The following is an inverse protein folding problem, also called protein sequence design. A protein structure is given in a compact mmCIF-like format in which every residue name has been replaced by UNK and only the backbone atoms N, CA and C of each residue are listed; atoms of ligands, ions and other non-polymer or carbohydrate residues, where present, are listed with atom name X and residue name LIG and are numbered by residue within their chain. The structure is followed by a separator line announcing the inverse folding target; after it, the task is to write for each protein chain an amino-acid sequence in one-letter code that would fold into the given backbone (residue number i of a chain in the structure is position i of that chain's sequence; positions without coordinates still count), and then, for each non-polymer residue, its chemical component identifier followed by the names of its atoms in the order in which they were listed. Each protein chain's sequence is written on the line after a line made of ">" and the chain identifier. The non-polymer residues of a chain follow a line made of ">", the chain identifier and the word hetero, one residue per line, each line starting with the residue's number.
data_IF_024340654447
#
_entry.id   IF_024340654447
#
_cell.length_a   1.000
_cell.length_b   1.000
_cell.length_c   1.000
_cell.angle_alpha   90.00
_cell.angle_beta   90.00
_cell.angle_gamma   90.00
#
_symmetry.space_group_name_H-M   'P 1'
#
loop_
_entity.id
_entity.type
_entity.pdbx_description
1 polymer ?
#
# COMPACT_ATOMS: atom_id res chain seq x y z
N UNK A 1 -14.36 14.06 -23.65
CA UNK A 1 -14.96 13.96 -22.82
C UNK A 1 -15.61 15.44 -22.65
N UNK A 2 -17.12 15.81 -22.39
CA UNK A 2 -17.28 17.15 -22.57
C UNK A 2 -18.52 17.39 -21.46
N UNK A 3 -18.27 18.31 -20.79
CA UNK A 3 -19.14 18.26 -19.54
C UNK A 3 -20.33 19.21 -20.12
N UNK A 4 -21.83 18.74 -20.13
CA UNK A 4 -22.62 19.63 -20.50
C UNK A 4 -23.58 20.70 -19.77
N UNK A 5 -23.74 20.16 -18.55
CA UNK A 5 -24.53 20.67 -17.61
C UNK A 5 -23.47 20.41 -16.13
N UNK A 6 -23.73 21.79 -15.48
CA UNK A 6 -23.17 21.40 -13.61
C UNK A 6 -24.34 22.06 -13.34
N UNK A 7 -24.84 20.74 -12.21
CA UNK A 7 -26.19 21.24 -11.35
C UNK A 7 -25.42 21.85 -9.81
N UNK A 8 -26.42 22.51 -9.44
CA UNK A 8 -26.11 23.57 -7.98
C UNK A 8 -25.76 22.64 -6.89
N UNK A 9 -24.53 23.45 -5.98
CA UNK A 9 -24.01 21.84 -4.91
C UNK A 9 -25.15 22.25 -4.13
N UNK A 10 -26.02 21.49 -3.65
CA UNK A 10 -27.16 21.07 -2.99
C UNK A 10 -26.65 20.00 -1.94
N UNK A 11 -26.79 19.98 -0.36
CA UNK A 11 -26.25 19.11 0.73
C UNK A 11 -24.94 18.58 0.47
N UNK A 12 -23.53 19.37 -0.12
CA UNK A 12 -22.94 19.62 -0.50
C UNK A 12 -22.34 18.11 -1.53
N UNK A 13 -23.08 17.90 -2.62
CA UNK A 13 -23.03 17.33 -3.37
C UNK A 13 -23.61 18.11 -4.80
N UNK A 14 -22.53 18.05 -6.05
CA UNK A 14 -22.65 18.46 -7.33
C UNK A 14 -23.15 17.51 -8.05
N UNK A 15 -24.19 17.46 -9.43
CA UNK A 15 -24.32 16.96 -10.05
C UNK A 15 -23.69 17.53 -11.28
N UNK A 16 -23.23 16.13 -12.32
CA UNK A 16 -22.18 16.44 -13.30
C UNK A 16 -23.36 15.64 -14.48
N UNK A 17 -23.20 16.07 -15.54
CA UNK A 17 -23.79 15.72 -17.08
C UNK A 17 -22.83 15.52 -18.18
N UNK A 18 -22.26 14.47 -18.36
CA UNK A 18 -21.23 14.44 -19.13
C UNK A 18 -21.30 13.33 -20.13
N UNK A 19 -21.00 14.05 -21.10
CA UNK A 19 -21.27 13.38 -23.11
C UNK A 19 -19.82 12.74 -22.89
N UNK A 20 -19.80 11.62 -23.52
CA UNK A 20 -19.05 10.75 -23.46
C UNK A 20 -18.69 10.27 -24.83
N UNK A 21 -17.58 10.98 -26.01
CA UNK A 21 -17.68 10.84 -27.08
C UNK A 21 -16.78 9.43 -27.53
N UNK A 22 -15.81 8.30 -26.86
CA UNK A 22 -15.48 7.09 -26.78
C UNK A 22 -17.02 5.94 -26.55
N UNK A 23 -17.74 6.75 -25.65
CA UNK A 23 -18.91 5.66 -25.82
C UNK A 23 -20.24 5.91 -26.30
N UNK A 24 -19.51 5.93 -27.46
CA UNK A 24 -20.72 7.16 -28.89
C UNK A 24 -21.72 7.69 -28.62
N UNK A 25 -21.13 8.95 -28.00
CA UNK A 25 -21.83 10.16 -27.31
C UNK A 25 -22.80 10.16 -26.25
N UNK A 26 -23.00 9.05 -25.76
CA UNK A 26 -23.66 8.48 -24.57
C UNK A 26 -23.41 9.46 -23.46
N UNK A 27 -24.56 9.85 -22.34
CA UNK A 27 -24.84 10.85 -21.60
C UNK A 27 -24.79 10.19 -20.46
N UNK A 28 -23.55 10.34 -19.05
CA UNK A 28 -23.82 10.17 -17.73
C UNK A 28 -23.91 11.04 -16.90
N UNK A 29 -24.86 10.31 -16.11
CA UNK A 29 -24.86 11.37 -14.61
C UNK A 29 -23.42 10.98 -13.42
N UNK A 30 -23.48 12.08 -13.48
CA UNK A 30 -21.66 12.02 -11.68
C UNK A 30 -22.64 12.85 -10.82
N UNK A 31 -22.50 12.38 -9.62
CA UNK A 31 -23.22 12.84 -8.43
C UNK A 31 -21.78 12.63 -7.36
N UNK A 32 -21.25 13.86 -7.36
CA UNK A 32 -19.58 14.11 -6.34
C UNK A 32 -19.72 14.64 -5.00
N UNK A 33 -19.13 14.24 -4.29
CA UNK A 33 -18.97 14.93 -2.80
C UNK A 33 -17.88 14.68 -2.26
N UNK A 34 -17.14 15.66 -1.29
CA UNK A 34 -15.81 15.65 -0.89
C UNK A 34 -15.25 13.94 -0.38
N UNK A 35 -16.43 12.90 -0.50
CA UNK A 35 -15.79 11.81 -0.41
C UNK A 35 -16.66 10.90 -0.71
N UNK A 36 -17.60 11.32 -1.42
CA UNK A 36 -17.88 10.25 -2.51
C UNK A 36 -18.08 10.29 -4.10
N UNK A 37 -18.22 9.33 -4.76
CA UNK A 37 -18.33 9.41 -6.22
C UNK A 37 -19.86 8.65 -6.63
N UNK A 38 -20.94 8.95 -7.52
CA UNK A 38 -21.55 7.94 -7.65
C UNK A 38 -21.90 8.13 -9.37
N UNK A 39 -21.29 7.72 -10.37
CA UNK A 39 -21.56 7.53 -11.45
C UNK A 39 -22.41 6.36 -12.41
N UNK A 40 -23.34 7.17 -13.00
CA UNK A 40 -24.38 5.88 -14.04
C UNK A 40 -23.65 5.03 -14.98
N UNK A 41 -22.49 5.01 -15.15
CA UNK A 41 -21.59 3.75 -15.81
C UNK A 41 -21.66 2.60 -14.48
N UNK A 42 -21.21 2.90 -13.22
CA UNK A 42 -21.33 1.97 -12.51
C UNK A 42 -20.41 1.30 -11.93
N UNK A 43 -18.94 2.17 -12.60
CA UNK A 43 -17.71 1.51 -12.60
C UNK A 43 -16.86 1.49 -11.71
N UNK A 44 -17.32 2.04 -10.94
CA UNK A 44 -16.83 2.19 -9.24
C UNK A 44 -17.27 0.56 -8.57
N UNK A 45 -18.74 0.76 -8.57
CA UNK A 45 -19.36 -0.14 -8.10
C UNK A 45 -19.24 -1.71 -8.55
N UNK A 46 -18.79 -1.60 -9.85
CA UNK A 46 -18.69 -2.88 -10.35
C UNK A 46 -16.82 -3.51 -10.42
N UNK A 47 -16.52 -2.13 -10.73
CA UNK A 47 -14.38 -2.69 -10.79
C UNK A 47 -13.71 -1.93 -9.63
N UNK A 48 -14.35 -1.16 -8.26
CA UNK A 48 -13.76 -0.25 -7.01
C UNK A 48 -13.17 0.52 -7.78
N UNK A 49 -12.83 0.97 -9.26
CA UNK A 49 -12.25 2.06 -9.90
C UNK A 49 -12.89 3.34 -10.42
N UNK A 50 -12.85 4.20 -10.29
CA UNK A 50 -13.30 5.55 -10.65
C UNK A 50 -13.28 5.44 -11.94
N UNK A 51 -14.36 5.39 -12.39
CA UNK A 51 -14.60 5.90 -13.74
C UNK A 51 -13.84 7.30 -14.54
N UNK A 52 -13.50 7.28 -15.30
CA UNK A 52 -13.42 8.24 -16.40
C UNK A 52 -14.33 9.76 -16.07
N UNK A 53 -15.31 9.51 -16.01
CA UNK A 53 -16.74 10.70 -15.97
C UNK A 53 -16.52 10.85 -14.19
N UNK A 54 -16.41 10.04 -13.80
CA UNK A 54 -16.18 10.39 -12.20
C UNK A 54 -14.87 11.10 -12.08
N UNK A 55 -13.77 10.84 -12.42
CA UNK A 55 -13.07 11.28 -12.27
C UNK A 55 -12.53 12.83 -12.96
N UNK A 56 -13.14 12.86 -14.01
CA UNK A 56 -13.34 14.31 -14.65
C UNK A 56 -14.37 15.45 -13.65
N UNK A 57 -15.56 14.78 -13.21
CA UNK A 57 -15.85 14.86 -12.42
C UNK A 57 -15.43 15.93 -10.77
N UNK A 58 -14.98 15.15 -10.37
CA UNK A 58 -14.28 15.12 -8.88
C UNK A 58 -13.26 16.40 -9.01
N UNK A 59 -12.62 16.30 -10.73
CA UNK A 59 -11.37 17.12 -11.17
C UNK A 59 -11.86 18.83 -10.83
N UNK A 60 -12.98 19.07 -11.24
CA UNK A 60 -14.25 20.12 -11.31
C UNK A 60 -14.46 20.49 -10.01
N UNK A 61 -14.65 19.61 -8.82
CA UNK A 61 -15.15 19.62 -7.26
C UNK A 61 -14.21 20.54 -6.29
N UNK A 62 -13.19 20.53 -7.10
CA UNK A 62 -11.96 21.47 -6.55
C UNK A 62 -11.44 20.25 -5.42
N UNK A 63 -11.38 19.31 -5.42
CA UNK A 63 -10.59 18.17 -4.66
C UNK A 63 -8.95 18.16 -5.44
N UNK A 64 -7.98 18.39 -4.23
CA UNK A 64 -6.32 18.49 -4.95
C UNK A 64 -6.40 17.24 -4.59
N UNK A 65 -6.87 16.27 -3.92
CA UNK A 65 -6.52 15.26 -3.72
C UNK A 65 -7.45 14.13 -3.84
N UNK A 66 -7.86 12.73 -4.19
CA UNK A 66 -8.67 11.92 -4.61
C UNK A 66 -8.98 11.54 -3.15
N UNK A 67 -10.04 11.53 -2.79
CA UNK A 67 -10.64 11.05 -1.62
C UNK A 67 -10.34 9.41 -0.98
N UNK A 68 -9.92 9.52 0.03
CA UNK A 68 -9.48 7.97 0.37
C UNK A 68 -10.22 7.22 0.64
N UNK A 69 -11.66 7.47 0.46
CA UNK A 69 -12.85 6.42 0.66
C UNK A 69 -13.13 5.92 -1.30
N UNK A 70 -12.76 6.81 -1.75
CA UNK A 70 -12.58 6.28 -3.40
C UNK A 70 -11.37 5.30 -3.79
N UNK A 71 -10.26 5.32 -3.68
CA UNK A 71 -9.21 4.69 -3.24
C UNK A 71 -9.59 3.30 -2.23
N UNK A 72 -10.13 2.10 -2.69
CA UNK A 72 -10.21 1.22 -2.22
C UNK A 72 -8.80 0.21 -1.83
N UNK A 73 -8.46 -0.65 -1.43
CA UNK A 73 -7.37 -0.95 -0.75
C UNK A 73 -6.84 -2.48 -1.95
N UNK A 74 -7.61 -2.93 -2.03
CA UNK A 74 -7.27 -3.57 -4.10
C UNK A 74 -6.50 -2.94 -4.47
N UNK A 75 -6.91 -1.30 -4.81
CA UNK A 75 -5.72 -0.44 -5.77
C UNK A 75 -5.07 0.18 -5.16
N UNK A 76 -4.65 -0.17 -4.01
CA UNK A 76 -3.72 0.75 -3.19
C UNK A 76 -2.15 -0.13 -2.84
N UNK A 77 -1.14 0.65 -2.19
CA UNK A 77 0.26 -0.40 -2.26
C UNK A 77 -0.32 -1.73 -1.20
N UNK A 78 -1.77 -1.59 -0.14
CA UNK A 78 -1.79 -1.83 0.62
C UNK A 78 -2.71 -3.50 -0.19
N UNK A 79 -2.43 -3.25 -1.80
CA UNK A 79 -3.27 -4.46 -1.96
C UNK A 79 -2.47 -6.31 -1.57
N UNK A 80 -1.56 -5.63 -1.70
CA UNK A 80 -0.39 -6.80 -1.13
C UNK A 80 -0.54 -7.17 0.40
N UNK A 81 -1.23 -6.15 1.08
CA UNK A 81 -1.66 -6.38 2.31
C UNK A 81 -3.03 -6.72 2.59
N UNK A 82 -3.35 -7.56 1.44
CA UNK A 82 -4.92 -8.62 1.65
C UNK A 82 -4.07 -9.98 2.52
N UNK A 83 -2.67 -10.15 3.14
CA UNK A 83 -2.21 -10.89 4.43
C UNK A 83 -0.69 -11.02 4.32
N UNK A 84 0.06 -9.83 3.91
CA UNK A 84 1.52 -9.85 4.27
C UNK A 84 1.41 -8.98 5.91
N UNK A 85 1.05 -9.37 6.79
CA UNK A 85 2.11 -9.92 7.88
C UNK A 85 3.21 -9.89 7.73
N UNK A 86 3.55 -8.69 8.17
CA UNK A 86 5.64 -9.19 7.60
C UNK A 86 5.97 -10.04 9.17
N UNK A 87 6.02 -11.49 8.19
CA UNK A 87 6.64 -12.51 8.32
C UNK A 87 8.30 -11.61 7.56
N UNK A 88 9.28 -11.92 8.42
CA UNK A 88 10.28 -11.87 7.33
C UNK A 88 10.74 -12.93 6.97
N UNK A 89 9.98 -13.78 5.78
CA UNK A 89 9.80 -14.51 4.49
C UNK A 89 11.12 -13.76 3.75
N UNK A 90 12.04 -14.92 3.99
CA UNK A 90 13.19 -14.48 2.61
C UNK A 90 12.20 -15.19 1.65
N UNK A 91 12.11 -14.30 0.72
CA UNK A 91 10.79 -14.13 -0.51
C UNK A 91 12.12 -14.88 -1.56
N UNK A 92 12.30 -16.00 -1.99
CA UNK A 92 13.34 -16.51 -3.01
C UNK A 92 12.11 -16.47 -3.78
N UNK A 93 12.62 -15.40 -5.19
CA UNK A 93 11.42 -15.82 -6.21
C UNK A 93 10.54 -16.86 -6.52
N UNK A 94 9.62 -16.64 -7.15
CA UNK A 94 8.68 -17.85 -7.83
C UNK A 94 8.66 -18.75 -7.51
N UNK A 95 7.25 -18.63 -6.85
CA UNK A 95 6.28 -19.57 -7.54
C UNK A 95 5.95 -20.87 -6.01
N UNK A 96 6.54 -20.78 -4.60
CA UNK A 96 6.18 -21.67 -3.49
C UNK A 96 5.67 -21.15 -2.93
N UNK A 97 4.25 -20.79 -2.69
CA UNK A 97 3.71 -20.43 -1.57
C UNK A 97 4.13 -21.25 -0.25
N UNK A 98 5.25 -20.78 0.35
CA UNK A 98 5.24 -20.89 1.90
C UNK A 98 4.24 -22.06 2.48
N UNK A 99 4.71 -23.15 2.91
CA UNK A 99 3.76 -24.07 4.30
C UNK A 99 3.04 -23.09 5.39
N UNK A 100 4.25 -22.08 6.02
CA UNK A 100 4.33 -21.30 7.04
C UNK A 100 3.20 -20.22 6.16
N UNK A 101 3.20 -19.56 5.05
CA UNK A 101 2.52 -18.69 4.92
C UNK A 101 0.71 -19.24 4.24
N UNK A 102 0.83 -20.53 4.31
CA UNK A 102 -0.56 -21.00 4.14
C UNK A 102 -1.75 -21.34 5.19
N UNK A 103 -0.63 -21.71 6.57
CA UNK A 103 -1.15 -21.58 7.96
C UNK A 103 -1.33 -20.62 8.08
N UNK A 104 -0.39 -19.75 8.34
CA UNK A 104 -0.58 -17.99 8.99
C UNK A 104 -2.12 -17.72 8.02
N UNK A 105 -2.09 -17.53 6.62
CA UNK A 105 -3.88 -17.20 6.19
C UNK A 105 -4.80 -18.01 6.87
N UNK A 106 -5.10 -19.13 7.29
CA UNK A 106 -5.77 -19.92 7.44
C UNK A 106 -6.15 -19.85 8.93
N UNK A 107 -4.93 -19.13 10.03
CA UNK A 107 -5.53 -18.90 11.09
C UNK A 107 -5.65 -17.40 11.45
N UNK A 108 -5.05 -16.63 10.00
CA UNK A 108 -6.11 -15.37 10.60
C UNK A 108 -7.28 -15.42 10.00
N UNK A 109 -8.14 -16.31 8.73
CA UNK A 109 -9.40 -16.58 8.50
C UNK A 109 -10.26 -17.34 9.75
N UNK A 110 -9.41 -17.92 10.37
CA UNK A 110 -10.27 -18.27 11.99
C UNK A 110 -10.83 -17.22 12.79
N UNK A 111 -9.55 -16.37 13.03
CA UNK A 111 -9.86 -15.21 14.26
C UNK A 111 -10.98 -14.82 13.44
N UNK A 112 -10.66 -14.03 12.37
CA UNK A 112 -12.06 -13.31 11.37
C UNK A 112 -13.21 -13.80 11.45
N UNK A 113 -13.45 -15.22 11.90
CA UNK A 113 -14.26 -16.14 11.81
C UNK A 113 -14.96 -15.96 13.02
N UNK A 114 -14.28 -16.25 14.17
CA UNK A 114 -14.49 -15.62 15.51
C UNK A 114 -14.83 -14.46 15.64
N UNK A 115 -14.18 -13.48 15.34
CA UNK A 115 -14.46 -12.25 15.57
C UNK A 115 -16.25 -12.05 14.91
N UNK A 116 -16.68 -12.75 13.71
CA UNK A 116 -17.90 -12.56 12.99
C UNK A 116 -18.69 -13.42 13.74
N UNK A 117 -18.25 -14.24 14.15
CA UNK A 117 -19.21 -15.12 15.46
C UNK A 117 -19.62 -14.49 16.72
N UNK A 118 -18.74 -13.48 17.26
CA UNK A 118 -18.84 -12.46 18.39
C UNK A 118 -19.75 -11.19 18.34
N UNK A 119 -20.02 -11.24 16.89
CA UNK A 119 -20.77 -9.76 16.69
C UNK A 119 -20.70 -8.70 17.04
N UNK A 120 -21.90 -8.05 17.82
CA UNK A 120 -21.77 -6.76 18.32
C UNK A 120 -21.89 -7.13 19.92
N UNK A 121 -21.63 -8.33 20.25
CA UNK A 121 -21.78 -8.70 21.93
C UNK A 121 -20.98 -8.43 22.48
N UNK A 122 -20.96 -7.36 23.52
CA UNK A 122 -19.48 -7.02 23.93
C UNK A 122 -18.74 -7.87 24.90
N UNK A 123 -19.34 -9.18 25.54
CA UNK A 123 -18.59 -9.75 26.88
C UNK A 123 -18.27 -10.80 25.87
N UNK A 124 -18.71 -11.59 24.90
CA UNK A 124 -18.17 -12.35 23.81
C UNK A 124 -17.27 -11.57 23.13
N UNK A 125 -16.47 -10.64 22.54
CA UNK A 125 -15.44 -9.32 22.05
C UNK A 125 -14.52 -9.51 23.72
N UNK A 126 -15.16 -9.04 24.68
CA UNK A 126 -14.15 -8.83 26.00
C UNK A 126 -13.83 -10.71 26.14
N UNK A 127 -14.32 -11.41 25.73
CA UNK A 127 -13.71 -12.68 25.98
C UNK A 127 -12.54 -12.95 24.60
N UNK A 128 -12.69 -12.85 23.78
CA UNK A 128 -12.07 -12.84 22.50
C UNK A 128 -11.15 -12.23 23.11
N UNK A 129 -11.13 -10.67 22.78
CA UNK A 129 -9.80 -9.89 23.19
C UNK A 129 -9.06 -10.43 24.61
N UNK A 130 -9.58 -10.93 25.58
CA UNK A 130 -8.39 -11.41 26.87
C UNK A 130 -7.55 -12.83 26.08
N UNK A 131 -8.32 -13.71 25.45
CA UNK A 131 -7.97 -14.99 25.08
C UNK A 131 -6.80 -14.17 24.12
N UNK A 132 -7.08 -13.53 23.01
CA UNK A 132 -5.65 -13.16 21.78
C UNK A 132 -4.47 -12.12 22.70
N UNK A 133 -4.78 -12.06 23.93
CA UNK A 133 -3.93 -11.13 24.75
C UNK A 133 -3.16 -11.95 25.20
N UNK A 134 -3.98 -13.18 25.51
CA UNK A 134 -3.12 -14.20 26.49
C UNK A 134 -1.85 -15.26 25.70
N UNK A 135 -2.61 -15.24 23.97
CA UNK A 135 -1.63 -16.30 23.33
C UNK A 135 -1.13 -15.45 22.48
N UNK A 136 -0.98 -13.73 22.82
CA UNK A 136 0.33 -13.01 22.67
C UNK A 136 1.49 -12.50 23.39
N UNK A 137 0.96 -13.18 25.22
CA UNK A 137 2.15 -12.98 26.01
C UNK A 137 3.01 -14.20 25.88
N UNK A 138 1.93 -15.53 25.42
CA UNK A 138 2.45 -17.06 25.49
C UNK A 138 3.60 -17.29 24.17
N UNK A 139 3.48 -16.70 23.07
CA UNK A 139 4.35 -16.27 21.95
C UNK A 139 5.20 -15.52 22.07
N UNK A 140 5.55 -14.44 23.18
CA UNK A 140 6.73 -13.90 23.65
C UNK A 140 6.68 -12.29 22.17
N UNK A 141 7.54 -11.58 22.59
CA UNK A 141 8.07 -10.64 21.41
C UNK A 141 8.71 -11.70 21.03
N UNK A 142 8.65 -11.30 19.99
CA UNK A 142 9.92 -12.03 18.76
C UNK A 142 11.23 -11.34 19.12
N UNK A 143 11.79 -11.77 19.04
CA UNK A 143 13.14 -11.51 19.23
C UNK A 143 13.87 -10.51 18.30
N UNK A 144 13.51 -9.25 18.43
CA UNK A 144 14.07 -7.91 17.45
C UNK A 144 15.67 -7.94 17.14
N UNK A 145 16.07 -8.97 16.41
CA UNK A 145 17.32 -8.94 15.56
C UNK A 145 17.91 -7.25 15.74
N UNK A 146 18.76 -7.36 16.69
CA UNK A 146 19.14 -5.79 16.86
C UNK A 146 19.52 -5.82 15.72
N UNK A 147 19.94 -4.73 14.92
CA UNK A 147 20.91 -4.27 13.48
C UNK A 147 22.46 -4.63 13.32
N UNK A 148 22.64 -4.42 14.91
CA UNK A 148 24.39 -5.47 14.85
C UNK A 148 24.17 -6.78 14.70
N UNK A 149 23.34 -7.55 15.33
CA UNK A 149 23.48 -9.50 15.39
C UNK A 149 22.96 -9.37 13.60
N UNK A 150 22.00 -8.34 13.09
CA UNK A 150 21.73 -8.56 11.76
C UNK A 150 22.86 -8.79 10.80
N UNK A 151 23.58 -7.44 11.37
CA UNK A 151 24.73 -7.26 10.39
C UNK A 151 26.24 -8.89 10.77
N UNK A 152 26.27 -8.95 11.96
CA UNK A 152 27.32 -9.82 12.25
C UNK A 152 26.84 -11.26 11.62
N UNK A 153 25.23 -11.39 11.29
CA UNK A 153 24.88 -13.10 10.65
C UNK A 153 25.71 -12.76 9.09
N UNK A 154 25.41 -11.18 8.59
CA UNK A 154 25.29 -11.14 7.36
C UNK A 154 27.56 -11.07 6.80
N UNK A 155 27.52 -10.82 7.48
CA UNK A 155 29.39 -10.75 7.14
C UNK A 155 30.05 -10.72 8.61
N UNK A 156 30.02 -11.55 9.49
CA UNK A 156 30.86 -12.05 10.92
C UNK A 156 31.15 -10.80 11.85
N UNK A 157 31.20 -11.38 12.89
CA UNK A 157 31.82 -10.39 13.89
C UNK A 157 33.01 -9.06 13.71
N UNK A 158 32.09 -7.87 13.90
CA UNK A 158 32.91 -6.78 13.56
C UNK A 158 34.64 -6.50 14.43
N UNK A 159 35.81 -6.70 14.10
CA UNK A 159 36.79 -6.06 14.51
C UNK A 159 36.13 -5.07 15.72
N UNK A 160 36.89 -5.38 16.96
CA UNK A 160 36.62 -4.29 18.42
C UNK A 160 37.94 -3.43 18.26
N UNK A 161 39.09 -3.61 17.67
CA UNK A 161 40.24 -2.34 17.64
C UNK A 161 39.72 -1.22 16.55
N UNK A 162 41.02 -0.50 17.12
CA UNK A 162 40.26 1.25 16.05
C UNK A 162 41.08 0.68 14.76
N UNK A 163 40.39 0.95 13.54
CA UNK A 163 40.92 0.47 12.36
C UNK A 163 41.49 1.62 12.08
N UNK A 164 42.62 1.64 11.52
CA UNK A 164 43.24 2.98 10.96
C UNK A 164 42.95 3.04 9.43
N UNK A 165 42.17 3.65 8.96
CA UNK A 165 41.98 3.36 7.45
C UNK A 165 43.03 4.92 6.65
N UNK A 166 43.80 3.97 6.02
CA UNK A 166 44.89 4.66 5.01
C UNK A 166 44.36 4.83 4.21
N UNK A 167 44.38 6.34 3.30
CA UNK A 167 44.09 7.25 1.80
C UNK A 167 44.08 5.70 0.92
N UNK A 168 43.53 5.11 -0.18
CA UNK A 168 43.74 4.13 -1.50
C UNK A 168 44.98 5.49 -1.63
N UNK A 169 46.35 4.82 -2.31
CA UNK A 169 47.46 4.94 -2.77
C UNK A 169 46.74 5.83 -4.10
N UNK A 170 47.27 6.67 -4.56
CA UNK A 170 47.11 7.27 -5.79
C UNK A 170 47.46 6.78 -7.18
N UNK A 171 46.51 6.37 -7.51
CA UNK A 171 46.41 5.45 -9.00
C UNK A 171 46.69 6.24 -10.17
N UNK A 172 47.62 5.94 -11.01
CA UNK A 172 47.87 7.17 -12.05
C UNK A 172 47.05 6.62 -13.21
N UNK A 173 46.12 7.66 -13.88
CA UNK A 173 45.30 7.41 -14.88
C UNK A 173 45.74 7.28 -15.90
N UNK A 174 45.66 6.97 -17.09
CA UNK A 174 46.15 7.07 -18.60
C UNK A 174 46.11 8.42 -19.10
N UNK A 175 47.16 9.03 -19.15
CA UNK A 175 47.42 10.64 -20.01
C UNK A 175 48.22 11.32 -18.81
N UNK A 176 48.24 10.91 -17.62
CA UNK A 176 49.58 11.46 -16.39
C UNK A 176 50.85 11.78 -17.04
N UNK A 177 51.35 11.42 -18.01
CA UNK A 177 52.42 11.06 -18.56
C UNK A 177 52.57 12.14 -19.76
N UNK A 178 52.18 13.11 -19.96
CA UNK A 178 52.67 14.28 -21.08
C UNK A 178 53.50 15.77 -21.03
N UNK A 179 54.90 15.80 -20.04
CA UNK A 179 54.56 17.15 -20.50
C UNK A 179 55.29 17.52 -22.00
N UNK A 180 54.16 18.68 -22.49
CA UNK A 180 54.15 18.94 -23.49
C UNK A 180 55.87 19.66 -23.54
N UNK A 181 56.21 19.00 -24.69
CA UNK A 181 57.71 19.94 -25.61
C UNK A 181 56.84 20.46 -25.85
N UNK A 182 57.09 22.20 -25.66
CA UNK A 182 57.28 23.33 -26.32
C UNK A 182 58.22 23.53 -27.02
N UNK A 183 58.51 23.49 -28.28
CA UNK A 183 59.15 23.88 -29.24
C UNK A 183 58.69 24.32 -31.21
#
# INVERSE_FOLDING_TARGET
>A
MRIIDIGPLVDGVKCYRIKDVKMKDKLFEVKVSQHHDECTCKKFVMCGILCRHAFCAVNQFDVVKIPRNLVLNRWSRLAENRLSSKFPSVTNGFGKVDNASLKATNIWFNVQKIMNKAGGNIEKLSYVKKTLKQLNSDLGDGTAMTKRAHIEQMIGSQPTEEITIHAPNQCKNKGSGLKRFIS
#
